data_IF_071795030642
#
_entry.id   IF_071795030642
#
_cell.length_a   1.000
_cell.length_b   1.000
_cell.length_c   1.000
_cell.angle_alpha   90.00
_cell.angle_beta   90.00
_cell.angle_gamma   90.00
#
_symmetry.space_group_name_H-M   'P 1'
#
loop_
_entity.id
_entity.type
_entity.pdbx_description
1 polymer ?
#
# COMPACT_ATOMS: atom_id res chain seq x y z
N UNK A 1 27.86 1.40 19.09
CA UNK A 1 27.94 0.95 18.07
C UNK A 1 26.49 1.03 17.60
N UNK A 2 26.48 2.08 16.84
CA UNK A 2 25.24 2.35 16.71
C UNK A 2 24.24 2.40 15.67
N UNK A 3 23.24 1.28 15.78
CA UNK A 3 22.39 0.55 14.86
C UNK A 3 21.41 1.66 14.09
N UNK A 4 22.07 2.33 13.51
CA UNK A 4 21.12 3.24 12.46
C UNK A 4 20.10 2.67 11.60
N UNK A 5 19.29 2.22 12.14
CA UNK A 5 17.47 1.78 11.89
C UNK A 5 17.22 3.04 10.68
N UNK A 6 17.91 1.86 9.22
CA UNK A 6 17.25 3.36 7.99
C UNK A 6 16.02 3.33 8.33
N UNK A 7 15.33 4.27 8.22
CA UNK A 7 13.66 5.06 8.02
C UNK A 7 13.25 4.13 6.32
N UNK A 8 13.57 2.77 6.12
CA UNK A 8 13.11 3.12 4.92
C UNK A 8 11.79 2.92 4.22
N UNK A 9 11.63 3.52 3.29
CA UNK A 9 10.14 3.79 3.42
C UNK A 9 9.56 2.78 2.26
N UNK A 10 8.12 2.02 2.84
CA UNK A 10 7.56 1.10 2.56
C UNK A 10 7.11 1.44 0.82
N UNK A 11 7.38 1.13 0.27
CA UNK A 11 7.23 0.79 -1.34
C UNK A 11 5.34 -0.26 -1.45
N UNK A 12 4.83 1.07 -2.50
CA UNK A 12 3.31 0.41 -2.52
C UNK A 12 3.02 0.92 -3.91
N UNK A 13 2.86 -0.07 -4.89
CA UNK A 13 1.81 -0.52 -6.04
C UNK A 13 0.49 0.04 -6.36
N UNK A 14 -0.28 0.56 -6.84
CA UNK A 14 -1.61 0.74 -6.54
C UNK A 14 -1.74 0.31 -8.00
N UNK A 15 -3.27 -0.36 -8.32
CA UNK A 15 -3.79 -0.13 -9.55
C UNK A 15 -5.51 -0.60 -9.66
N UNK A 16 -5.61 1.10 -10.06
CA UNK A 16 -7.30 1.03 -10.12
C UNK A 16 -7.49 2.18 -11.22
N UNK A 17 -8.92 0.96 -12.15
CA UNK A 17 -8.83 1.99 -13.21
C UNK A 17 -9.44 3.36 -13.53
N UNK A 18 -10.15 4.12 -12.15
CA UNK A 18 -10.41 5.48 -11.71
C UNK A 18 -9.17 6.22 -10.88
N UNK A 19 -8.58 7.38 -11.94
CA UNK A 19 -6.99 8.27 -12.01
C UNK A 19 -8.14 9.02 -10.81
N UNK A 20 -9.71 9.19 -10.07
CA UNK A 20 -9.68 10.10 -9.60
C UNK A 20 -9.46 9.33 -7.76
N UNK A 21 -9.54 7.99 -7.59
CA UNK A 21 -9.42 7.21 -6.49
C UNK A 21 -7.85 6.88 -6.63
N UNK A 22 -7.43 6.84 -7.79
CA UNK A 22 -5.49 6.90 -7.92
C UNK A 22 -5.07 8.69 -6.84
N UNK A 23 -5.80 9.59 -7.09
CA UNK A 23 -5.38 10.79 -6.59
C UNK A 23 -5.56 10.71 -5.08
N UNK A 24 -6.69 9.95 -4.53
CA UNK A 24 -6.98 9.84 -3.10
C UNK A 24 -6.13 8.83 -2.67
N UNK A 25 -5.55 7.83 -3.36
CA UNK A 25 -4.66 7.18 -2.56
C UNK A 25 -3.36 7.77 -2.75
N UNK A 26 -2.37 8.63 -3.40
CA UNK A 26 -1.30 9.41 -3.74
C UNK A 26 -1.78 10.48 -2.19
N UNK A 27 -2.81 11.03 -1.86
CA UNK A 27 -3.34 12.51 -1.07
C UNK A 27 -3.48 11.13 0.66
N UNK A 28 -3.65 9.87 0.54
CA UNK A 28 -3.78 9.05 1.78
C UNK A 28 -2.37 8.80 2.06
N UNK A 29 -1.61 8.35 1.01
CA UNK A 29 -0.42 7.23 1.43
C UNK A 29 0.89 8.34 1.77
N UNK A 30 0.34 9.87 0.94
CA UNK A 30 1.55 10.90 0.55
C UNK A 30 1.41 12.19 1.72
N UNK A 31 0.14 12.52 2.15
CA UNK A 31 -0.07 13.66 2.89
C UNK A 31 -0.49 13.04 3.93
N UNK A 32 0.07 13.13 5.18
CA UNK A 32 -0.16 13.82 6.67
C UNK A 32 -0.33 15.49 6.74
N UNK A 33 -0.59 15.68 6.48
CA UNK A 33 -0.77 17.10 6.42
C UNK A 33 -1.06 17.35 7.85
N UNK A 34 -1.06 16.17 8.64
CA UNK A 34 -1.04 16.70 10.44
C UNK A 34 0.19 16.70 11.05
N UNK A 35 0.83 15.79 10.16
CA UNK A 35 2.74 15.32 10.66
C UNK A 35 3.31 16.85 10.22
N UNK A 36 2.92 17.34 9.23
CA UNK A 36 3.68 18.69 8.83
C UNK A 36 2.95 20.04 10.00
N UNK A 37 1.95 19.93 10.49
CA UNK A 37 1.46 21.11 11.12
C UNK A 37 2.12 20.62 12.95
N UNK A 38 2.03 18.91 13.06
CA UNK A 38 2.93 18.67 14.28
C UNK A 38 4.49 18.92 14.43
N UNK A 39 5.08 18.36 13.20
CA UNK A 39 6.37 18.65 13.18
C UNK A 39 6.77 20.76 13.08
N UNK A 40 5.49 21.56 12.62
CA UNK A 40 5.84 22.60 12.79
C UNK A 40 5.26 23.27 14.04
N UNK A 41 4.51 22.45 14.99
CA UNK A 41 4.39 23.04 16.01
C UNK A 41 5.40 22.68 17.04
N UNK A 42 6.18 21.35 16.63
CA UNK A 42 7.33 20.84 17.74
C UNK A 42 8.10 21.51 17.39
N UNK A 43 8.66 22.19 16.38
CA UNK A 43 9.68 23.34 16.15
C UNK A 43 9.60 24.90 16.96
N UNK A 44 8.24 25.00 17.36
CA UNK A 44 8.07 26.23 18.28
C UNK A 44 7.88 26.30 19.56
N UNK A 45 7.74 25.19 20.00
CA UNK A 45 7.49 24.94 21.31
C UNK A 45 8.57 24.56 22.60
N UNK A 46 9.83 24.85 22.06
CA UNK A 46 11.23 24.45 23.69
C UNK A 46 11.19 24.45 24.59
N UNK A 47 10.18 25.04 25.27
CA UNK A 47 9.60 25.29 26.52
C UNK A 47 8.55 25.03 27.13
N UNK A 48 7.56 24.39 26.66
CA UNK A 48 6.39 23.41 27.32
C UNK A 48 5.87 22.03 27.07
N UNK A 49 7.07 21.32 26.52
CA UNK A 49 6.31 19.83 26.29
C UNK A 49 7.04 18.52 26.68
N UNK A 50 7.29 18.88 28.12
CA UNK A 50 8.28 17.46 28.46
C UNK A 50 7.34 16.03 28.79
N UNK A 51 6.53 15.61 27.92
CA UNK A 51 5.49 15.09 28.27
C UNK A 51 4.69 14.42 26.86
N UNK A 52 5.69 13.84 25.84
CA UNK A 52 5.23 12.18 24.88
C UNK A 52 5.74 12.12 24.12
N UNK A 53 7.23 12.16 23.69
CA UNK A 53 7.83 12.01 22.84
C UNK A 53 7.67 10.31 22.52
N UNK A 54 6.73 10.08 22.14
CA UNK A 54 6.10 9.19 20.80
C UNK A 54 6.12 9.87 19.37
N UNK A 55 7.21 10.16 19.02
CA UNK A 55 7.13 10.46 17.40
C UNK A 55 7.66 9.59 16.56
N UNK A 56 6.11 8.81 16.73
CA UNK A 56 5.89 8.11 15.05
C UNK A 56 5.51 9.13 14.23
N UNK A 57 6.99 8.62 14.32
CA UNK A 57 7.25 9.75 12.47
C UNK A 57 5.83 8.71 11.54
N UNK A 58 4.94 9.39 10.95
CA UNK A 58 4.02 8.32 10.13
C UNK A 58 4.68 8.05 8.90
N UNK A 59 4.36 6.87 8.32
CA UNK A 59 5.21 5.64 8.12
C UNK A 59 5.42 6.19 6.42
N UNK A 60 6.69 6.87 6.19
CA UNK A 60 6.94 7.34 4.95
C UNK A 60 6.85 5.75 3.51
N UNK A 61 5.55 6.28 2.70
CA UNK A 61 5.65 5.64 1.67
C UNK A 61 6.13 5.95 0.54
N UNK A 62 6.22 5.35 -0.61
CA UNK A 62 6.68 5.31 -1.90
C UNK A 62 5.70 4.30 -2.73
N UNK A 63 4.74 5.45 -3.55
CA UNK A 63 3.56 5.26 -4.64
C UNK A 63 4.17 5.49 -5.46
N UNK A 64 3.77 4.18 -6.05
CA UNK A 64 3.88 3.88 -7.68
C UNK A 64 2.24 3.51 -8.12
N UNK A 65 1.37 4.41 -8.81
CA UNK A 65 -0.14 4.14 -9.09
C UNK A 65 0.12 3.57 -11.03
N UNK A 66 -0.79 3.05 -11.15
CA UNK A 66 -0.83 2.87 -12.48
C UNK A 66 -2.76 2.32 -12.89
N UNK A 67 -3.13 2.47 -13.69
CA UNK A 67 -4.82 2.21 -14.23
C UNK A 67 -5.72 1.20 -14.67
N UNK A 68 -4.51 -0.45 -15.11
CA UNK A 68 -4.59 -1.33 -15.61
C UNK A 68 -3.55 -2.31 -14.74
N UNK A 69 -4.49 -3.54 -14.85
CA UNK A 69 -3.57 -4.89 -14.54
C UNK A 69 -2.34 -5.29 -14.94
N UNK A 70 -2.01 -4.89 -16.37
CA UNK A 70 -1.00 -5.11 -17.55
C UNK A 70 0.27 -4.17 -16.70
N UNK A 71 -0.22 -3.09 -16.58
CA UNK A 71 0.59 -2.05 -16.65
C UNK A 71 1.14 -2.17 -14.64
N UNK A 72 0.75 -2.89 -13.79
CA UNK A 72 0.25 -3.38 -12.62
C UNK A 72 1.97 -4.72 -12.83
N UNK A 73 1.20 -5.43 -13.75
CA UNK A 73 2.45 -6.63 -14.01
C UNK A 73 3.79 -6.07 -14.36
N UNK A 74 3.97 -5.12 -15.36
CA UNK A 74 4.70 -4.55 -15.72
C UNK A 74 5.89 -3.28 -14.83
N UNK A 75 5.07 -3.44 -13.91
CA UNK A 75 5.80 -2.30 -12.82
C UNK A 75 6.69 -3.34 -11.81
N UNK A 76 6.07 -4.49 -11.25
CA UNK A 76 6.12 -5.24 -10.55
C UNK A 76 7.33 -5.92 -10.83
N UNK A 77 7.43 -6.49 -12.29
CA UNK A 77 8.14 -7.20 -13.02
C UNK A 77 9.58 -5.76 -12.96
N UNK A 78 9.89 -4.80 -13.24
CA UNK A 78 10.64 -4.07 -13.13
C UNK A 78 11.09 -4.20 -11.88
N UNK A 79 10.41 -3.57 -11.21
CA UNK A 79 11.12 -3.41 -9.86
C UNK A 79 11.66 -4.70 -8.72
N UNK A 80 11.06 -5.72 -9.50
CA UNK A 80 11.33 -7.07 -9.00
C UNK A 80 13.35 -7.31 -9.52
N UNK A 81 13.02 -7.36 -10.53
CA UNK A 81 14.05 -7.43 -11.61
C UNK A 81 15.46 -6.44 -11.28
N UNK A 82 15.29 -5.74 -10.76
CA UNK A 82 16.03 -4.21 -10.33
C UNK A 82 16.56 -4.02 -9.22
N UNK A 83 15.93 -5.42 -8.08
CA UNK A 83 16.49 -5.84 -7.00
C UNK A 83 15.55 -5.09 -5.82
N UNK A 84 14.99 -3.77 -5.97
CA UNK A 84 13.75 -3.22 -5.46
C UNK A 84 12.36 -3.51 -5.43
N UNK A 85 11.77 -4.63 -5.13
CA UNK A 85 10.40 -4.87 -4.74
C UNK A 85 9.71 -3.79 -4.71
N UNK A 86 8.01 -4.01 -4.67
CA UNK A 86 7.23 -3.39 -3.90
C UNK A 86 6.53 -4.11 -2.40
N UNK A 87 6.94 -3.48 -1.69
CA UNK A 87 6.61 -4.38 -0.36
C UNK A 87 4.73 -4.81 -0.19
N UNK A 88 4.24 -3.75 -0.90
CA UNK A 88 2.86 -4.04 -0.78
C UNK A 88 2.39 -3.44 -2.54
N UNK A 89 1.34 -4.45 -2.48
CA UNK A 89 0.54 -4.21 -4.30
C UNK A 89 -1.12 -3.90 -3.61
N UNK A 90 -1.64 -2.77 -4.04
CA UNK A 90 -2.98 -2.96 -3.90
C UNK A 90 -3.66 -2.82 -5.24
N UNK A 91 -5.00 -3.60 -5.79
CA UNK A 91 -5.44 -4.39 -6.35
C UNK A 91 -6.75 -3.73 -6.46
N UNK A 92 -7.59 -3.24 -7.36
CA UNK A 92 -9.35 -3.26 -7.52
C UNK A 92 -9.29 -4.81 -8.27
N UNK A 93 -10.49 -4.74 -7.86
CA UNK A 93 -10.70 -6.56 -8.29
C UNK A 93 -10.80 -6.26 -10.08
N UNK A 94 -11.73 -5.33 -10.46
CA UNK A 94 -12.77 -5.13 -11.38
C UNK A 94 -11.74 -3.59 -12.14
N UNK A 95 -10.91 -3.52 -13.42
CA UNK A 95 -10.40 -3.02 -13.67
C UNK A 95 -10.54 -3.20 -15.56
N UNK A 96 -11.68 -3.15 -16.07
CA UNK A 96 -11.82 -2.63 -17.37
C UNK A 96 -10.79 -1.81 -18.05
N UNK A 97 -11.03 -2.26 -19.45
CA UNK A 97 -10.92 -3.23 -20.22
C UNK A 97 -10.05 -4.40 -20.15
N UNK A 98 -8.61 -4.78 -19.13
CA UNK A 98 -8.25 -5.66 -19.38
C UNK A 98 -8.27 -6.33 -18.47
N UNK A 99 -7.03 -7.26 -18.02
CA UNK A 99 -7.06 -8.18 -17.18
C UNK A 99 -7.60 -7.46 -15.70
N UNK A 100 -8.17 -8.33 -15.20
CA UNK A 100 -9.03 -8.29 -13.90
C UNK A 100 -7.55 -7.90 -12.56
N UNK A 101 -7.96 -7.68 -11.47
CA UNK A 101 -6.91 -7.49 -10.28
C UNK A 101 -6.89 -8.62 -9.41
N UNK A 102 -7.53 -9.83 -9.84
CA UNK A 102 -7.08 -11.03 -9.10
C UNK A 102 -6.28 -11.92 -10.09
N UNK A 103 -6.53 -11.79 -11.12
CA UNK A 103 -5.78 -12.42 -12.25
C UNK A 103 -3.77 -12.07 -12.37
N UNK A 104 -4.12 -9.93 -12.07
CA UNK A 104 -2.86 -9.62 -12.08
C UNK A 104 -2.03 -9.73 -10.81
N UNK A 105 -2.27 -9.87 -9.10
CA UNK A 105 -2.12 -10.13 -8.03
C UNK A 105 -1.19 -12.04 -8.58
N UNK A 106 -1.92 -12.92 -8.96
CA UNK A 106 -1.67 -13.86 -9.31
C UNK A 106 -0.70 -14.23 -9.99
N UNK A 107 -0.39 -13.15 -10.80
CA UNK A 107 0.95 -12.74 -11.71
C UNK A 107 2.26 -12.54 -10.93
N UNK A 108 2.17 -11.20 -10.22
CA UNK A 108 2.72 -10.60 -9.35
C UNK A 108 3.13 -11.41 -8.15
N UNK A 109 2.50 -12.50 -7.75
CA UNK A 109 3.05 -13.40 -6.61
C UNK A 109 3.86 -14.35 -7.30
N UNK A 110 3.50 -14.55 -8.41
CA UNK A 110 4.53 -15.53 -8.87
C UNK A 110 6.00 -15.40 -9.24
N UNK A 111 6.22 -13.78 -9.10
CA UNK A 111 7.30 -12.95 -9.83
C UNK A 111 7.64 -12.60 -8.13
N UNK A 112 6.58 -12.71 -7.30
CA UNK A 112 7.19 -11.90 -5.91
C UNK A 112 6.55 -13.02 -5.12
N UNK A 113 6.80 -13.89 -4.53
CA UNK A 113 6.21 -14.76 -3.46
C UNK A 113 6.30 -13.87 -1.90
N UNK A 114 6.92 -13.15 -2.14
CA UNK A 114 6.94 -12.14 -0.54
C UNK A 114 5.96 -10.73 -0.52
N UNK A 115 5.77 -10.33 -1.84
CA UNK A 115 4.68 -9.17 -1.41
C UNK A 115 3.54 -9.26 -0.59
N UNK A 116 3.12 -7.88 -0.20
CA UNK A 116 1.49 -8.14 0.71
C UNK A 116 0.63 -7.78 -0.90
N UNK A 117 -0.66 -8.82 -0.98
CA UNK A 117 -1.25 -8.30 -2.06
C UNK A 117 -2.39 -7.90 -1.07
N UNK A 118 -3.31 -6.92 -1.57
CA UNK A 118 -4.30 -5.96 -1.01
C UNK A 118 -5.11 -6.42 -2.14
N UNK A 119 -6.82 -6.81 -1.89
CA UNK A 119 -7.87 -6.75 -2.77
C UNK A 119 -8.57 -5.75 -2.65
N UNK A 120 -9.09 -4.72 -3.06
CA UNK A 120 -10.12 -3.76 -3.25
C UNK A 120 -11.50 -4.07 -3.44
N UNK A 121 -12.33 -4.44 -2.93
CA UNK A 121 -13.53 -4.98 -3.91
C UNK A 121 -14.89 -4.69 -3.44
N UNK A 122 -15.49 -4.71 -4.28
CA UNK A 122 -16.90 -4.02 -4.31
C UNK A 122 -17.82 -6.00 -3.79
N UNK A 123 -18.99 -5.31 -3.31
CA UNK A 123 -19.84 -6.06 -2.71
C UNK A 123 -20.77 -7.37 -3.94
N UNK A 124 -20.58 -6.71 -5.04
CA UNK A 124 -20.96 -8.32 -6.52
C UNK A 124 -19.49 -9.11 -6.81
N UNK A 125 -18.31 -8.66 -6.44
CA UNK A 125 -17.09 -9.37 -6.54
C UNK A 125 -17.07 -10.97 -6.28
N UNK A 126 -15.68 -10.97 -6.83
CA UNK A 126 -15.02 -12.49 -6.36
C UNK A 126 -15.37 -12.88 -5.10
N UNK A 127 -15.69 -13.73 -4.65
CA UNK A 127 -15.99 -14.38 -2.99
C UNK A 127 -14.10 -14.56 -2.75
N UNK A 128 -14.00 -13.95 -1.66
CA UNK A 128 -12.45 -14.22 -0.72
C UNK A 128 -12.09 -16.12 -1.30
N UNK A 129 -13.24 -16.98 -0.62
CA UNK A 129 -12.23 -18.23 -0.82
C UNK A 129 -12.29 -18.18 -2.07
N UNK A 130 -12.61 -17.74 -3.16
CA UNK A 130 -11.99 -17.90 -4.90
C UNK A 130 -10.83 -17.04 -5.10
N UNK A 131 -10.45 -16.00 -4.19
CA UNK A 131 -9.74 -14.77 -4.51
C UNK A 131 -8.60 -15.80 -3.40
N UNK A 132 -8.54 -16.41 -2.52
CA UNK A 132 -7.46 -17.07 -1.67
C UNK A 132 -7.17 -18.67 -2.61
N UNK A 133 -8.05 -19.20 -3.33
CA UNK A 133 -7.53 -20.26 -4.42
C UNK A 133 -6.83 -19.67 -5.19
N UNK A 134 -7.30 -18.76 -5.95
CA UNK A 134 -6.54 -18.13 -7.15
C UNK A 134 -5.18 -17.44 -7.19
N UNK A 135 -4.60 -16.69 -5.60
CA UNK A 135 -3.52 -16.47 -5.04
C UNK A 135 -3.43 -16.37 -3.66
N UNK A 136 -2.73 -17.88 -3.49
CA UNK A 136 -2.32 -18.18 -2.61
C UNK A 136 -0.70 -17.36 -2.58
N UNK A 137 -0.15 -17.61 -1.06
CA UNK A 137 -1.07 -18.02 0.19
C UNK A 137 -1.68 -17.18 1.02
N UNK A 138 -3.33 -17.51 1.59
CA UNK A 138 -4.13 -16.36 2.37
C UNK A 138 -3.50 -15.72 3.45
N UNK A 139 -2.16 -16.14 3.68
CA UNK A 139 -1.48 -14.94 4.87
C UNK A 139 -0.95 -14.15 4.79
N UNK A 140 -0.75 -14.05 3.11
CA UNK A 140 0.08 -12.25 2.50
C UNK A 140 -1.15 -11.81 1.33
N UNK A 141 -2.57 -11.94 2.32
CA UNK A 141 -3.52 -11.50 0.65
C UNK A 141 -5.07 -11.04 1.91
N UNK A 142 -4.81 -9.81 1.92
CA UNK A 142 -6.09 -8.90 2.54
C UNK A 142 -7.00 -8.67 1.60
N UNK A 143 -8.32 -7.91 2.33
CA UNK A 143 -9.37 -7.90 1.24
C UNK A 143 -10.14 -6.29 2.56
N UNK A 144 -10.33 -5.46 1.25
CA UNK A 144 -10.97 -4.22 1.73
C UNK A 144 -12.76 -4.37 0.67
N UNK A 145 -13.44 -3.57 1.95
CA UNK A 145 -14.71 -3.95 0.64
C UNK A 145 -14.92 -2.13 0.36
N UNK A 146 -15.32 -2.24 -0.68
CA UNK A 146 -15.77 -0.65 -1.14
C UNK A 146 -17.30 -0.43 -0.57
N UNK A 147 -17.28 0.65 -0.11
CA UNK A 147 -16.44 1.74 -0.05
C UNK A 147 -15.73 1.68 0.99
N UNK A 148 -14.37 2.16 0.67
CA UNK A 148 -12.79 2.22 2.08
C UNK A 148 -12.43 3.72 2.33
N UNK A 149 -12.12 4.00 3.37
CA UNK A 149 -11.54 5.19 4.00
C UNK A 149 -9.77 4.31 3.06
N UNK A 150 -9.45 5.69 2.37
CA UNK A 150 -7.88 5.70 1.88
C UNK A 150 -6.99 5.65 3.40
N UNK A 151 -7.11 6.70 4.26
CA UNK A 151 -6.70 6.94 5.36
C UNK A 151 -5.88 5.74 6.33
N UNK A 152 -6.94 5.00 6.41
CA UNK A 152 -7.54 3.58 7.54
C UNK A 152 -6.39 2.56 6.65
N UNK A 153 -7.14 3.02 5.06
CA UNK A 153 -6.09 1.50 4.62
C UNK A 153 -4.63 2.33 4.55
N UNK A 154 -3.97 2.79 4.74
CA UNK A 154 -2.69 3.63 4.69
C UNK A 154 -1.95 3.00 6.15
N UNK A 155 -3.05 3.09 6.93
CA UNK A 155 -2.29 2.69 8.58
C UNK A 155 -2.24 1.42 8.52
N UNK A 156 -3.42 0.49 8.30
CA UNK A 156 -3.52 -0.76 7.91
C UNK A 156 -2.11 -1.37 6.98
N UNK A 157 -2.05 -0.67 6.11
CA UNK A 157 -0.54 -1.03 5.32
C UNK A 157 0.46 -1.26 5.98
N UNK A 158 0.97 0.26 6.89
CA UNK A 158 1.63 0.33 7.47
C UNK A 158 1.92 -1.10 8.70
N UNK A 159 1.02 -1.35 9.34
CA UNK A 159 1.10 -2.19 10.13
C UNK A 159 1.00 -3.35 9.65
N UNK A 160 0.52 -3.91 8.66
CA UNK A 160 1.36 -4.94 7.92
C UNK A 160 2.91 -5.37 7.87
N UNK A 161 3.53 -4.60 7.17
CA UNK A 161 4.79 -4.29 6.79
C UNK A 161 5.58 -4.30 7.79
N UNK A 162 5.39 -3.64 9.18
CA UNK A 162 5.70 -3.32 10.40
C UNK A 162 5.76 -4.96 10.91
N UNK A 163 4.85 -5.35 10.81
CA UNK A 163 4.53 -7.14 11.63
C UNK A 163 4.77 -8.40 11.03
N UNK A 164 5.51 -8.08 9.61
CA UNK A 164 5.76 -9.04 9.10
C UNK A 164 7.87 -8.70 8.92
#
# INVERSE_FOLDING_TARGET
>A
MDTQCGDASIRVLIADDDEHILECYREAFGESEATDYLQTLNALDEELFDTVSDSDSAPAFEVVACSQGNDAIDLAEKATNDGHPFDVVILDVRMPPGIDGVEAGSQIRKMDPDVEIVFVTGFSDVPRDELERRVPPPMKLHYFNKPISFMQLAEDVAGMVRAG
#
